data_IF_355517714779
#
_entry.id   IF_355517714779
#
_cell.length_a   1.000
_cell.length_b   1.000
_cell.length_c   1.000
_cell.angle_alpha   90.00
_cell.angle_beta   90.00
_cell.angle_gamma   90.00
#
_symmetry.space_group_name_H-M   'P 1'
#
loop_
_entity.id
_entity.type
_entity.pdbx_description
1 polymer ?
#
# COMPACT_ATOMS: atom_id res chain seq x y z
N UNK A 1 -38.68 -42.61 2.28
CA UNK A 1 -37.65 -41.84 2.35
C UNK A 1 -38.07 -40.76 1.43
N UNK A 2 -38.79 -39.24 1.71
CA UNK A 2 -38.89 -38.16 0.94
C UNK A 2 -37.26 -37.84 0.32
N UNK A 3 -37.58 -38.07 -1.01
CA UNK A 3 -36.41 -37.46 -1.54
C UNK A 3 -35.96 -35.91 -1.57
N UNK A 4 -35.06 -35.63 -1.22
CA UNK A 4 -33.93 -34.53 -1.04
C UNK A 4 -34.35 -33.78 -2.74
N UNK A 5 -34.92 -32.70 -2.42
CA UNK A 5 -35.15 -31.52 -3.55
C UNK A 5 -34.01 -31.54 -4.37
N UNK A 6 -33.98 -31.47 -5.56
CA UNK A 6 -32.77 -31.15 -6.11
C UNK A 6 -32.53 -29.27 -6.33
N UNK A 7 -31.27 -28.89 -6.70
CA UNK A 7 -31.29 -27.54 -6.78
C UNK A 7 -31.83 -27.67 -8.13
N UNK A 8 -32.25 -25.98 -8.52
CA UNK A 8 -32.19 -25.16 -8.06
C UNK A 8 -33.83 -25.03 -6.83
N UNK A 9 -34.84 -25.88 -7.02
CA UNK A 9 -35.76 -26.02 -6.76
C UNK A 9 -35.79 -25.92 -4.81
N UNK A 10 -34.90 -26.82 -4.17
CA UNK A 10 -34.50 -26.70 -2.71
C UNK A 10 -32.99 -26.55 -2.80
N UNK A 11 -32.85 -25.53 -1.83
CA UNK A 11 -32.02 -24.42 -1.68
C UNK A 11 -31.75 -24.66 0.08
N UNK A 12 -30.52 -25.35 0.54
CA UNK A 12 -29.57 -25.75 1.96
C UNK A 12 -29.57 -24.36 2.57
N UNK A 13 -30.44 -22.75 3.26
CA UNK A 13 -30.28 -22.01 3.41
C UNK A 13 -30.39 -21.90 4.94
N UNK A 14 -30.81 -22.96 6.11
CA UNK A 14 -31.42 -23.22 7.60
C UNK A 14 -30.26 -22.60 8.00
N UNK A 15 -29.05 -22.46 8.07
CA UNK A 15 -27.76 -21.66 8.58
C UNK A 15 -27.14 -20.41 8.36
N UNK A 16 -28.18 -20.10 7.24
CA UNK A 16 -28.23 -18.75 6.83
C UNK A 16 -28.97 -17.69 7.48
N UNK A 17 -30.58 -18.36 7.61
CA UNK A 17 -31.22 -17.60 8.17
C UNK A 17 -31.32 -16.53 9.23
N UNK A 18 -30.49 -16.90 10.74
CA UNK A 18 -30.07 -16.38 11.50
C UNK A 18 -28.24 -16.23 11.78
N UNK A 19 -28.26 -14.63 12.65
CA UNK A 19 -26.86 -14.43 12.68
C UNK A 19 -26.05 -15.66 13.91
N UNK A 20 -26.99 -15.97 14.95
CA UNK A 20 -26.04 -16.90 15.00
C UNK A 20 -25.98 -18.28 14.35
N UNK A 21 -26.65 -18.81 13.80
CA UNK A 21 -26.56 -20.15 13.16
C UNK A 21 -25.40 -19.63 11.96
N UNK A 22 -25.15 -18.38 11.43
CA UNK A 22 -23.73 -17.98 10.60
C UNK A 22 -22.60 -18.48 11.57
N UNK A 23 -22.99 -17.49 12.68
CA UNK A 23 -21.74 -17.46 13.20
C UNK A 23 -20.63 -19.11 13.45
N UNK A 24 -21.80 -19.62 14.24
CA UNK A 24 -21.58 -21.29 14.34
C UNK A 24 -20.87 -22.05 13.16
N UNK A 25 -21.55 -21.52 11.57
CA UNK A 25 -20.98 -22.47 10.84
C UNK A 25 -19.78 -21.81 10.25
N UNK A 26 -19.49 -20.35 10.64
CA UNK A 26 -18.66 -19.52 10.10
C UNK A 26 -17.16 -20.73 9.74
N UNK A 27 -16.40 -20.56 8.70
CA UNK A 27 -15.06 -21.24 8.56
C UNK A 27 -13.81 -19.99 8.65
N UNK A 28 -14.66 -18.72 8.15
CA UNK A 28 -13.16 -17.40 8.30
C UNK A 28 -13.59 -16.77 8.83
N UNK A 29 -12.78 -15.83 9.98
CA UNK A 29 -13.05 -14.63 10.25
C UNK A 29 -12.40 -13.56 10.25
N UNK A 30 -12.72 -12.23 10.14
CA UNK A 30 -12.06 -11.20 9.81
C UNK A 30 -11.93 -10.42 10.98
N UNK A 31 -10.14 -10.03 11.56
CA UNK A 31 -10.06 -9.19 12.65
C UNK A 31 -9.19 -7.56 11.89
N UNK A 32 -9.22 -6.51 12.56
CA UNK A 32 -8.35 -5.79 12.24
C UNK A 32 -6.88 -6.25 12.02
N UNK A 33 -6.08 -7.57 12.46
CA UNK A 33 -4.86 -7.96 12.18
C UNK A 33 -4.88 -8.41 10.76
N UNK A 34 -5.79 -8.71 9.88
CA UNK A 34 -6.19 -9.44 8.44
C UNK A 34 -5.73 -8.11 7.74
N UNK A 35 -5.29 -7.17 8.00
CA UNK A 35 -5.49 -6.12 7.19
C UNK A 35 -4.36 -4.92 6.78
N UNK A 36 -4.04 -4.81 5.14
CA UNK A 36 -2.77 -4.05 4.73
C UNK A 36 -3.81 -2.67 4.90
N UNK A 37 -2.93 -1.52 5.47
CA UNK A 37 -3.74 -0.28 4.81
C UNK A 37 -3.04 0.39 3.97
N UNK A 38 -4.10 0.26 2.52
CA UNK A 38 -2.79 1.18 1.39
C UNK A 38 -3.06 2.96 1.81
N UNK A 39 -2.02 3.64 1.83
CA UNK A 39 -1.93 5.22 1.86
C UNK A 39 -1.14 5.34 0.84
N UNK A 40 -1.34 6.78 0.30
CA UNK A 40 -0.72 7.86 -1.09
C UNK A 40 0.18 9.15 0.51
N UNK A 41 0.96 8.87 -0.09
CA UNK A 41 1.87 9.84 0.50
C UNK A 41 2.29 10.97 -0.45
N UNK A 42 2.16 12.33 0.10
CA UNK A 42 2.82 13.27 -0.83
C UNK A 42 3.67 14.18 -0.07
N UNK A 43 4.20 15.19 -1.13
CA UNK A 43 5.04 16.30 -0.22
C UNK A 43 4.74 17.30 0.36
N UNK A 44 5.08 17.74 1.01
CA UNK A 44 4.78 19.05 1.88
C UNK A 44 4.32 18.78 3.61
N UNK A 45 3.85 19.64 4.62
CA UNK A 45 3.65 19.23 5.95
C UNK A 45 2.17 20.08 6.44
N UNK A 46 1.22 19.31 6.76
CA UNK A 46 -0.46 19.64 7.19
C UNK A 46 -0.89 19.54 5.73
N UNK A 47 -0.32 18.92 4.69
CA UNK A 47 -1.28 18.88 3.12
C UNK A 47 -1.83 17.39 3.32
N UNK A 48 -2.92 17.85 2.60
CA UNK A 48 -4.14 16.59 2.54
C UNK A 48 -5.49 17.03 1.46
N UNK A 49 -4.92 15.80 0.55
CA UNK A 49 -5.66 16.12 -0.46
C UNK A 49 -6.50 14.78 -0.94
N UNK A 50 -7.70 15.21 -1.13
CA UNK A 50 -8.37 13.80 -1.36
C UNK A 50 -8.58 13.62 -2.91
N UNK A 51 -8.73 12.19 -2.89
CA UNK A 51 -8.83 11.72 -4.20
C UNK A 51 -9.89 11.52 -5.04
N UNK A 52 -10.27 12.20 -6.30
CA UNK A 52 -11.81 12.36 -6.58
C UNK A 52 -12.28 11.05 -6.60
N UNK A 53 -11.67 9.81 -7.61
CA UNK A 53 -11.88 8.39 -7.78
C UNK A 53 -12.50 7.51 -6.22
N UNK A 54 -11.94 8.10 -5.71
CA UNK A 54 -11.49 6.96 -4.33
C UNK A 54 -12.68 7.60 -3.12
N UNK A 55 -13.66 8.13 -3.22
CA UNK A 55 -14.60 8.47 -2.58
C UNK A 55 -13.72 8.30 -0.86
N UNK A 56 -13.82 9.10 -0.12
CA UNK A 56 -12.94 8.72 1.24
C UNK A 56 -11.68 8.70 1.17
N UNK A 57 -10.69 8.40 0.35
CA UNK A 57 -9.70 8.44 0.21
C UNK A 57 -8.85 9.72 -0.20
N UNK A 58 -7.80 9.93 1.10
CA UNK A 58 -6.99 11.30 0.64
C UNK A 58 -5.57 10.56 0.97
N UNK A 59 -4.50 11.70 -0.21
CA UNK A 59 -2.67 11.92 -0.14
C UNK A 59 -2.45 12.56 1.07
N UNK A 60 -1.83 12.04 1.51
CA UNK A 60 -1.12 13.13 3.15
C UNK A 60 0.27 13.25 3.06
N UNK A 61 0.49 14.41 3.93
CA UNK A 61 2.14 14.80 3.95
C UNK A 61 2.35 14.04 5.31
N UNK A 62 3.79 13.69 5.44
CA UNK A 62 4.64 12.69 5.54
C UNK A 62 4.01 12.31 7.82
N UNK A 63 3.97 14.38 8.30
CA UNK A 63 3.18 14.55 9.33
C UNK A 63 2.05 14.02 9.93
N UNK A 64 0.94 14.11 8.57
CA UNK A 64 -0.39 13.54 8.79
C UNK A 64 -0.54 12.04 8.56
N UNK A 65 1.13 11.60 7.97
CA UNK A 65 0.57 10.53 7.55
C UNK A 65 1.18 9.56 9.12
N UNK A 66 1.88 9.65 9.96
CA UNK A 66 2.17 8.97 11.25
C UNK A 66 1.12 9.61 12.21
N UNK A 67 0.00 10.51 12.10
CA UNK A 67 -0.95 10.67 12.93
C UNK A 67 -2.31 9.63 12.61
N UNK A 68 -2.49 9.12 10.83
CA UNK A 68 -2.97 8.20 10.54
C UNK A 68 -2.46 6.91 11.12
N UNK A 69 -1.14 6.27 10.72
CA UNK A 69 -0.30 5.40 11.62
C UNK A 69 -0.80 4.90 12.98
N UNK A 70 -0.51 6.13 13.43
CA UNK A 70 -1.04 5.89 15.17
C UNK A 70 -2.56 5.31 15.31
N UNK A 71 -3.32 6.21 14.68
CA UNK A 71 -4.78 5.61 14.45
C UNK A 71 -5.48 4.32 14.22
N UNK A 72 -4.42 4.03 13.00
CA UNK A 72 -4.52 2.43 12.55
C UNK A 72 -3.82 1.68 13.73
N UNK A 73 -2.61 1.67 13.99
CA UNK A 73 -2.00 1.04 14.91
C UNK A 73 -3.22 0.93 16.53
N UNK A 74 -3.43 1.86 16.69
CA UNK A 74 -4.72 1.90 17.89
C UNK A 74 -5.87 0.91 17.27
N UNK A 75 -6.59 1.07 16.44
CA UNK A 75 -7.35 -0.22 15.63
C UNK A 75 -6.97 -1.48 15.77
N UNK A 76 -5.86 -1.78 16.05
CA UNK A 76 -4.53 -3.32 15.36
C UNK A 76 -4.82 -3.73 13.99
N UNK A 77 -4.63 -2.64 13.04
CA UNK A 77 -4.12 -2.81 11.93
C UNK A 77 -2.74 -2.81 11.65
N UNK A 78 -1.90 -4.23 11.52
CA UNK A 78 -0.93 -4.71 12.12
C UNK A 78 0.33 -3.58 10.83
N UNK A 79 0.13 -3.20 9.24
CA UNK A 79 0.86 -2.74 8.50
C UNK A 79 0.06 -1.57 7.71
N UNK A 80 0.86 -0.49 7.16
CA UNK A 80 0.39 0.22 6.10
C UNK A 80 1.28 -0.13 4.65
N UNK A 81 1.13 0.44 3.64
CA UNK A 81 1.26 0.13 2.48
C UNK A 81 1.55 1.34 1.56
N UNK A 82 2.75 1.83 1.69
CA UNK A 82 3.07 3.24 1.06
C UNK A 82 3.05 3.68 -0.51
N UNK A 83 2.26 4.48 -0.86
CA UNK A 83 2.11 4.63 -2.24
C UNK A 83 2.45 6.13 -2.62
N UNK A 84 4.10 6.71 -3.22
CA UNK A 84 3.96 7.53 -2.85
C UNK A 84 3.60 8.58 -4.48
N UNK A 85 3.13 10.04 -4.16
CA UNK A 85 2.28 10.89 -5.30
C UNK A 85 3.81 11.77 -5.57
N UNK A 86 4.25 11.76 -6.91
CA UNK A 86 5.44 11.96 -7.06
C UNK A 86 5.25 13.54 -7.56
N UNK A 87 5.37 14.92 -7.69
CA UNK A 87 5.61 15.64 -8.49
C UNK A 87 6.50 15.76 -10.10
N UNK A 88 5.89 16.38 -11.15
CA UNK A 88 6.07 16.17 -12.41
C UNK A 88 7.75 16.78 -12.56
N UNK A 89 8.17 17.46 -11.35
CA UNK A 89 9.68 18.21 -11.24
C UNK A 89 10.80 17.53 -10.56
N UNK A 90 10.04 16.57 -10.24
CA UNK A 90 10.92 15.23 -9.55
C UNK A 90 11.06 13.40 -10.42
N UNK A 91 10.46 13.89 -11.42
CA UNK A 91 10.21 12.55 -12.35
C UNK A 91 11.33 12.88 -13.38
N UNK A 92 11.84 12.20 -13.30
CA UNK A 92 13.06 11.50 -14.84
C UNK A 92 12.56 10.10 -15.85
N UNK A 93 14.06 10.32 -17.08
CA UNK A 93 13.24 8.84 -18.09
C UNK A 93 14.21 7.84 -17.40
N UNK A 94 15.01 7.98 -15.98
CA UNK A 94 15.73 7.34 -15.36
C UNK A 94 15.33 7.27 -13.94
N UNK A 95 14.00 7.72 -13.53
CA UNK A 95 13.62 7.35 -12.31
C UNK A 95 14.68 8.01 -11.04
N UNK A 96 15.36 8.72 -11.30
CA UNK A 96 16.68 8.66 -9.68
C UNK A 96 16.04 8.99 -8.38
N UNK A 97 14.36 9.75 -8.36
CA UNK A 97 14.13 10.17 -7.04
C UNK A 97 13.52 8.75 -6.26
N UNK A 98 13.40 7.77 -7.06
CA UNK A 98 12.99 6.29 -6.54
C UNK A 98 14.03 6.04 -5.63
N UNK A 99 14.92 6.37 -5.94
CA UNK A 99 16.40 5.66 -4.86
C UNK A 99 17.58 7.21 -3.93
N UNK A 100 16.63 8.02 -3.93
CA UNK A 100 16.98 9.22 -3.88
C UNK A 100 17.32 9.09 -2.04
N UNK A 101 18.66 9.16 -1.32
CA UNK A 101 18.45 9.17 0.19
C UNK A 101 17.58 9.37 0.98
N UNK A 102 16.93 10.78 0.54
CA UNK A 102 16.46 11.36 1.18
C UNK A 102 15.04 12.01 0.09
N UNK A 103 14.66 11.03 -0.31
CA UNK A 103 13.33 10.49 -1.31
C UNK A 103 12.22 10.45 0.00
N UNK A 104 10.86 11.06 -0.71
CA UNK A 104 9.53 11.05 0.11
C UNK A 104 9.51 9.85 1.46
N UNK A 105 9.63 8.41 0.13
CA UNK A 105 9.26 7.11 0.55
C UNK A 105 10.20 6.93 1.76
N UNK A 106 11.63 7.17 1.65
CA UNK A 106 12.41 7.17 2.33
C UNK A 106 12.73 7.89 3.71
N UNK A 107 11.92 9.30 3.87
CA UNK A 107 11.60 9.65 4.54
C UNK A 107 10.46 9.35 5.40
N UNK A 108 9.40 9.03 4.76
CA UNK A 108 7.80 8.58 5.31
C UNK A 108 8.15 7.52 6.38
N UNK A 109 8.99 6.54 5.67
CA UNK A 109 9.47 5.12 6.18
C UNK A 109 10.38 5.29 7.75
N UNK A 110 11.37 6.45 7.65
CA UNK A 110 12.39 7.09 8.85
C UNK A 110 10.79 7.27 9.77
N UNK A 111 10.58 8.27 9.76
CA UNK A 111 9.40 8.59 10.73
C UNK A 111 8.65 8.05 11.18
N UNK A 112 7.51 7.29 10.17
CA UNK A 112 7.17 5.71 10.55
C UNK A 112 7.85 4.94 11.86
N UNK A 113 8.72 4.59 11.41
CA UNK A 113 9.63 3.65 12.19
C UNK A 113 10.08 4.34 13.48
N UNK A 114 10.79 5.59 13.59
CA UNK A 114 10.88 6.64 14.73
C UNK A 114 9.61 6.59 15.75
N UNK A 115 8.82 7.02 14.93
CA UNK A 115 7.36 7.48 15.67
C UNK A 115 6.59 6.57 16.42
N UNK A 116 5.81 5.32 15.23
CA UNK A 116 5.06 4.16 15.61
C UNK A 116 5.82 2.75 15.35
N UNK A 117 6.85 2.66 15.86
CA UNK A 117 7.71 1.02 15.49
C UNK A 117 7.10 -0.04 15.35
N UNK A 118 5.88 -0.33 16.41
CA UNK A 118 5.25 -1.58 16.45
C UNK A 118 4.45 -1.92 14.89
N UNK A 119 4.01 -0.48 13.87
CA UNK A 119 3.23 -0.67 13.15
C UNK A 119 4.47 -1.34 11.45
N UNK A 120 3.93 -2.41 10.72
CA UNK A 120 4.39 -2.65 9.73
C UNK A 120 4.86 -1.63 8.77
N UNK A 121 5.80 -1.38 7.76
CA UNK A 121 5.56 -0.65 7.05
C UNK A 121 6.13 -1.36 5.63
N UNK A 122 5.52 -1.51 4.37
CA UNK A 122 5.30 -2.34 3.36
C UNK A 122 5.65 -1.02 2.36
N UNK A 123 6.67 -1.16 1.71
CA UNK A 123 7.19 -0.38 0.37
C UNK A 123 6.89 -0.87 -1.32
N UNK A 124 5.98 -0.30 -1.86
CA UNK A 124 6.39 -0.81 -3.32
C UNK A 124 7.39 -0.46 -4.07
N UNK A 125 8.32 -1.54 -4.57
CA UNK A 125 9.37 -1.30 -5.51
C UNK A 125 9.03 -1.22 -7.01
N UNK A 126 8.27 0.13 -7.20
CA UNK A 126 8.36 0.18 -8.40
C UNK A 126 8.61 1.93 -8.94
N UNK A 127 8.81 1.77 -10.50
CA UNK A 127 9.44 3.46 -11.31
C UNK A 127 8.65 4.43 -11.47
N UNK A 128 7.05 3.67 -12.05
CA UNK A 128 6.32 4.37 -12.82
C UNK A 128 5.97 5.58 -11.84
N UNK A 129 5.81 5.71 -10.84
CA UNK A 129 5.73 6.91 -9.96
C UNK A 129 6.81 8.15 -10.35
N UNK A 130 7.95 7.62 -10.68
CA UNK A 130 8.98 8.32 -10.36
C UNK A 130 9.82 8.72 -11.98
N UNK A 131 8.99 7.65 -13.30
CA UNK A 131 9.10 7.85 -14.39
C UNK A 131 8.17 9.18 -15.41
N UNK A 132 8.77 9.90 -15.89
CA UNK A 132 8.06 11.09 -17.24
C UNK A 132 6.99 10.46 -17.91
N UNK A 133 7.88 9.13 -18.30
CA UNK A 133 6.50 8.69 -19.42
C UNK A 133 5.53 7.88 -18.10
N UNK A 134 5.48 7.33 -17.55
CA UNK A 134 4.66 6.72 -16.49
C UNK A 134 4.27 4.94 -16.51
N UNK A 135 5.93 4.22 -17.34
CA UNK A 135 5.87 3.12 -17.39
C UNK A 135 6.66 1.99 -16.33
N UNK A 136 6.43 1.42 -15.76
CA UNK A 136 7.03 0.39 -14.82
C UNK A 136 8.57 0.18 -14.92
N UNK A 137 9.35 0.73 -15.94
CA UNK A 137 10.58 0.33 -16.10
C UNK A 137 11.34 1.69 -17.06
N UNK A 138 12.29 1.89 -17.05
CA UNK A 138 13.28 2.31 -17.73
C UNK A 138 13.39 1.97 -19.06
N UNK A 139 12.57 2.89 -20.46
CA UNK A 139 12.79 2.46 -21.74
C UNK A 139 13.58 3.69 -22.29
N UNK A 140 14.37 2.70 -24.03
CA UNK A 140 14.90 3.13 -24.56
C UNK A 140 14.02 4.57 -25.80
N UNK A 141 14.34 4.81 -26.75
CA UNK A 141 14.12 6.23 -27.27
C UNK A 141 12.68 5.08 -28.53
N UNK A 142 13.08 4.14 -28.68
CA UNK A 142 11.52 3.32 -29.34
C UNK A 142 10.47 3.40 -28.29
N UNK A 143 10.99 2.72 -26.68
CA UNK A 143 9.45 2.76 -26.14
C UNK A 143 10.07 1.71 -25.09
N UNK A 144 10.73 0.93 -25.70
CA UNK A 144 11.23 -0.63 -25.32
C UNK A 144 11.54 -0.56 -24.40
N UNK A 145 11.54 -1.53 -22.89
CA UNK A 145 11.90 -1.39 -21.70
C UNK A 145 13.30 -1.85 -21.83
N UNK A 146 13.87 -1.62 -21.32
CA UNK A 146 15.20 -2.18 -20.56
C UNK A 146 15.39 -2.74 -19.49
N UNK A 147 15.11 -4.18 -19.77
CA UNK A 147 15.18 -4.98 -18.40
C UNK A 147 16.03 -4.86 -17.31
N UNK A 148 17.42 -4.98 -17.98
CA UNK A 148 18.70 -5.25 -17.07
C UNK A 148 18.96 -3.50 -16.09
N UNK A 149 18.65 -2.22 -16.53
CA UNK A 149 18.85 -1.84 -16.02
C UNK A 149 17.99 -1.14 -15.15
N UNK A 150 16.77 -1.59 -15.76
CA UNK A 150 15.36 -1.37 -14.81
C UNK A 150 15.54 -1.67 -13.64
N UNK A 151 15.92 -3.33 -13.50
CA UNK A 151 16.34 -4.24 -12.73
C UNK A 151 17.57 -3.70 -11.55
N UNK A 152 18.39 -3.23 -12.14
CA UNK A 152 19.66 -2.72 -11.65
C UNK A 152 19.07 -1.29 -10.45
N UNK A 153 18.01 -0.58 -11.37
CA UNK A 153 17.28 0.30 -10.74
C UNK A 153 16.68 -0.16 -9.62
N UNK A 154 15.79 -0.59 -9.91
CA UNK A 154 14.80 -1.23 -8.89
C UNK A 154 15.52 -1.85 -7.77
N UNK A 155 16.34 -2.49 -7.43
CA UNK A 155 17.23 -2.78 -6.38
C UNK A 155 18.13 -1.65 -5.55
N UNK A 156 18.46 -1.03 -6.52
CA UNK A 156 18.94 0.76 -5.70
C UNK A 156 18.16 1.37 -5.03
N UNK A 157 16.73 1.11 -5.63
CA UNK A 157 15.32 1.73 -4.89
C UNK A 157 15.10 0.39 -3.44
N UNK A 158 14.50 -0.74 -3.85
CA UNK A 158 14.96 -1.43 -2.29
C UNK A 158 16.00 -1.26 -1.39
N UNK A 159 17.47 -1.30 -1.76
CA UNK A 159 18.23 -0.99 -0.75
C UNK A 159 18.28 0.33 -0.13
N UNK A 160 17.79 1.48 -0.70
CA UNK A 160 17.90 2.75 -0.11
C UNK A 160 16.40 3.00 0.76
N UNK A 161 15.33 2.28 0.42
CA UNK A 161 14.09 2.26 1.51
C UNK A 161 14.61 1.71 2.65
N UNK A 162 15.41 0.30 2.50
CA UNK A 162 15.89 -0.59 3.89
C UNK A 162 16.41 0.51 4.46
N UNK A 163 17.27 0.93 4.39
CA UNK A 163 18.58 1.46 4.89
C UNK A 163 18.20 2.15 6.02
N UNK A 164 16.45 3.26 5.97
CA UNK A 164 15.67 3.58 7.04
C UNK A 164 15.44 3.43 7.91
N UNK A 165 15.04 1.40 8.18
CA UNK A 165 14.94 0.83 8.81
C UNK A 165 16.08 0.49 9.92
N UNK A 166 15.61 0.97 11.58
CA UNK A 166 16.63 0.39 12.66
C UNK A 166 16.89 -1.50 11.95
N UNK A 167 17.88 -1.81 12.45
CA UNK A 167 18.44 -2.98 12.10
C UNK A 167 17.82 -3.35 13.76
N UNK A 168 16.76 -3.93 14.46
CA UNK A 168 16.65 -4.40 15.52
C UNK A 168 17.37 -5.72 15.67
#
# INVERSE_FOLDING_TARGET
MSARGAFPHTRMRRLRASAFARDMVRESTLSPADFIYPVFVLEGSGQREAVPSMPGVERLSVDLLVELAKAANALGIPALALFPVVGQDSKSLLAEAAYHADGLVQRAVAELKSTVPEIGVITDVALDPYTTHGQDGIIDDAGYVLNDVTSDTLVKQALSMRRRVPIS
#
